data_IF_645234571619
#
_entry.id   IF_645234571619
#
_cell.length_a   1.000
_cell.length_b   1.000
_cell.length_c   1.000
_cell.angle_alpha   90.00
_cell.angle_beta   90.00
_cell.angle_gamma   90.00
#
_symmetry.space_group_name_H-M   'P 1'
#
loop_
_entity.id
_entity.type
_entity.pdbx_description
1 polymer ?
#
# COMPACT_ATOMS: atom_id res chain seq x y z
N UNK A 1 -19.96 -6.31 -38.69
CA UNK A 1 -21.32 -6.07 -38.75
C UNK A 1 -21.67 -5.43 -36.92
N UNK A 2 -20.99 -6.60 -36.09
CA UNK A 2 -21.51 -5.91 -34.42
C UNK A 2 -21.82 -4.52 -33.98
N UNK A 3 -20.91 -3.60 -34.75
CA UNK A 3 -20.42 -2.21 -34.51
C UNK A 3 -21.81 -1.46 -34.84
N UNK A 4 -22.91 -2.21 -36.06
CA UNK A 4 -23.75 -1.49 -36.75
C UNK A 4 -25.48 -1.91 -36.29
N UNK A 5 -24.78 -2.98 -34.98
CA UNK A 5 -26.31 -3.33 -34.47
C UNK A 5 -27.51 -2.33 -33.84
N UNK A 6 -27.00 -0.92 -33.29
CA UNK A 6 -27.21 0.12 -32.97
C UNK A 6 -27.86 0.45 -33.99
N UNK A 7 -27.39 0.68 -35.48
CA UNK A 7 -28.24 1.27 -36.49
C UNK A 7 -29.35 0.14 -37.34
N UNK A 8 -28.46 -0.87 -37.58
CA UNK A 8 -29.48 -1.71 -38.49
C UNK A 8 -30.24 -2.55 -37.43
N UNK A 9 -30.03 -2.64 -35.82
CA UNK A 9 -31.04 -3.80 -35.44
C UNK A 9 -30.98 -4.92 -35.41
N UNK A 10 -30.31 -5.68 -36.17
CA UNK A 10 -29.92 -7.02 -36.74
C UNK A 10 -28.81 -7.28 -35.79
N UNK A 11 -29.21 -8.56 -35.03
CA UNK A 11 -28.14 -9.16 -33.81
C UNK A 11 -27.12 -9.67 -34.54
N UNK A 12 -25.57 -9.55 -34.29
CA UNK A 12 -24.62 -9.86 -34.48
C UNK A 12 -24.29 -11.43 -33.29
N UNK A 13 -24.83 -12.79 -34.43
CA UNK A 13 -25.05 -13.85 -33.66
C UNK A 13 -23.43 -14.33 -33.54
N UNK A 14 -22.94 -15.33 -32.88
CA UNK A 14 -21.92 -15.99 -32.33
C UNK A 14 -22.47 -17.51 -32.61
N UNK A 15 -22.68 -18.38 -34.05
CA UNK A 15 -22.48 -19.87 -33.92
C UNK A 15 -21.70 -20.46 -32.80
N UNK A 16 -22.06 -21.32 -32.23
CA UNK A 16 -21.52 -22.02 -31.17
C UNK A 16 -20.04 -22.88 -31.61
N UNK A 17 -19.89 -23.21 -32.83
CA UNK A 17 -18.98 -23.46 -33.80
C UNK A 17 -17.65 -22.44 -33.67
N UNK A 18 -17.95 -20.99 -33.57
CA UNK A 18 -16.86 -20.33 -33.81
C UNK A 18 -16.63 -19.52 -32.32
N UNK A 19 -17.22 -20.54 -31.46
CA UNK A 19 -16.79 -19.81 -30.03
C UNK A 19 -15.12 -20.87 -29.68
N UNK A 20 -14.26 -20.02 -29.28
CA UNK A 20 -13.23 -20.29 -29.26
C UNK A 20 -13.19 -21.47 -27.75
N UNK A 21 -12.62 -22.30 -27.73
CA UNK A 21 -12.37 -23.81 -26.89
C UNK A 21 -11.71 -23.35 -26.49
N UNK A 22 -10.06 -22.76 -26.40
CA UNK A 22 -8.85 -22.66 -25.68
C UNK A 22 -8.85 -21.13 -25.94
N UNK A 23 -7.99 -20.14 -24.81
CA UNK A 23 -7.51 -18.86 -24.84
C UNK A 23 -5.98 -18.67 -24.88
N UNK A 24 -5.73 -17.58 -24.81
CA UNK A 24 -4.29 -17.02 -25.12
C UNK A 24 -4.25 -17.17 -23.94
N UNK A 25 -3.05 -17.45 -22.98
CA UNK A 25 -2.37 -17.57 -22.01
C UNK A 25 -2.53 -15.82 -21.12
N UNK A 26 -2.21 -15.29 -22.18
CA UNK A 26 -2.10 -13.66 -21.48
C UNK A 26 -3.62 -13.14 -21.03
N UNK A 27 -4.58 -13.71 -22.42
CA UNK A 27 -6.11 -13.54 -21.13
C UNK A 27 -6.18 -13.58 -19.61
N UNK A 28 -5.66 -14.64 -19.01
CA UNK A 28 -6.13 -15.00 -17.65
C UNK A 28 -7.31 -15.57 -17.46
N UNK A 29 -7.77 -16.42 -18.71
CA UNK A 29 -9.10 -17.18 -18.38
C UNK A 29 -8.83 -18.12 -17.26
N UNK A 30 -9.16 -18.29 -16.05
CA UNK A 30 -8.25 -19.01 -15.01
C UNK A 30 -9.68 -20.13 -14.93
N UNK A 31 -11.08 -19.88 -15.62
CA UNK A 31 -12.74 -20.48 -15.90
C UNK A 31 -12.23 -21.47 -17.39
N UNK A 32 -11.24 -21.62 -18.06
CA UNK A 32 -11.32 -22.07 -19.20
C UNK A 32 -9.98 -22.45 -19.58
N UNK A 33 -9.81 -23.67 -20.38
CA UNK A 33 -8.20 -23.83 -21.09
C UNK A 33 -7.91 -23.04 -21.40
N UNK A 34 -6.38 -22.25 -21.24
CA UNK A 34 -5.25 -21.59 -21.73
C UNK A 34 -4.53 -21.99 -22.62
N UNK A 35 -3.65 -21.92 -23.73
CA UNK A 35 -2.27 -22.05 -24.44
C UNK A 35 -1.48 -21.13 -24.58
N UNK A 36 -0.45 -21.60 -24.69
CA UNK A 36 0.98 -20.76 -24.54
C UNK A 36 0.86 -19.87 -26.46
N UNK A 37 0.52 -18.47 -25.91
CA UNK A 37 0.56 -17.72 -27.60
C UNK A 37 1.94 -17.41 -28.08
N UNK A 38 2.27 -18.15 -29.34
CA UNK A 38 3.38 -17.55 -30.21
C UNK A 38 3.52 -16.40 -30.14
N UNK A 39 2.55 -15.47 -29.77
CA UNK A 39 2.67 -13.96 -30.35
C UNK A 39 3.59 -13.44 -29.43
N UNK A 40 3.71 -12.16 -30.02
CA UNK A 40 4.21 -10.73 -29.25
C UNK A 40 4.17 -10.47 -27.74
N UNK A 41 2.70 -10.93 -27.97
CA UNK A 41 2.24 -10.37 -26.40
C UNK A 41 1.89 -11.49 -25.37
N UNK A 42 1.92 -12.88 -25.73
CA UNK A 42 2.05 -14.16 -24.97
C UNK A 42 3.47 -13.96 -24.85
N UNK A 43 4.10 -13.96 -25.95
CA UNK A 43 6.10 -13.99 -25.18
C UNK A 43 6.15 -12.87 -23.93
N UNK A 44 5.33 -11.73 -24.37
CA UNK A 44 5.99 -9.78 -23.65
C UNK A 44 5.30 -10.69 -22.07
N UNK A 45 3.74 -11.19 -21.78
CA UNK A 45 3.39 -11.79 -20.95
C UNK A 45 4.10 -12.61 -19.79
N UNK A 46 4.48 -13.69 -20.74
CA UNK A 46 5.13 -14.16 -19.77
C UNK A 46 6.53 -13.83 -19.22
N UNK A 47 6.86 -13.35 -20.03
CA UNK A 47 8.45 -13.08 -19.60
C UNK A 47 8.52 -11.57 -18.78
N UNK A 48 6.80 -10.73 -18.53
CA UNK A 48 6.52 -10.11 -17.15
C UNK A 48 6.39 -11.19 -16.02
N UNK A 49 6.01 -12.21 -15.96
CA UNK A 49 5.69 -12.65 -15.07
C UNK A 49 7.23 -13.78 -14.53
N UNK A 50 7.72 -14.05 -15.58
CA UNK A 50 9.25 -14.47 -14.69
C UNK A 50 9.62 -13.67 -14.27
N UNK A 51 9.44 -12.29 -14.49
CA UNK A 51 10.69 -11.09 -13.94
C UNK A 51 9.39 -10.60 -12.79
N UNK A 52 8.87 -10.99 -12.54
CA UNK A 52 8.04 -10.92 -11.10
C UNK A 52 7.88 -11.98 -10.27
N UNK A 53 7.72 -13.43 -10.69
CA UNK A 53 8.59 -14.29 -9.88
C UNK A 53 9.58 -14.59 -9.23
N UNK A 54 10.79 -13.78 -9.80
CA UNK A 54 12.35 -13.85 -9.58
C UNK A 54 12.49 -12.83 -9.08
N UNK A 55 11.61 -11.76 -8.32
CA UNK A 55 11.75 -10.71 -7.86
C UNK A 55 10.81 -11.68 -6.38
N UNK A 56 11.58 -11.76 -5.70
CA UNK A 56 11.29 -11.47 -3.84
C UNK A 56 11.25 -9.83 -3.89
N UNK A 57 10.56 -9.50 -2.68
CA UNK A 57 10.50 -8.19 -2.59
C UNK A 57 11.73 -7.70 -2.00
N UNK A 58 13.31 -7.32 -2.95
CA UNK A 58 14.02 -7.02 -3.03
C UNK A 58 14.03 -5.15 -2.10
N UNK A 59 12.93 -4.77 -1.93
CA UNK A 59 13.16 -3.62 -1.37
C UNK A 59 12.93 -4.03 0.70
N UNK A 60 14.17 -4.72 1.13
CA UNK A 60 14.66 -4.46 2.26
C UNK A 60 14.61 -3.15 3.07
N UNK A 61 13.99 -2.48 3.50
CA UNK A 61 14.29 -1.34 4.74
C UNK A 61 15.47 -1.81 5.26
N UNK A 62 16.76 -1.17 5.05
CA UNK A 62 18.29 -1.70 5.75
C UNK A 62 18.81 -0.27 6.21
N UNK A 63 19.55 -0.39 6.73
CA UNK A 63 20.48 0.29 7.65
C UNK A 63 21.19 1.79 6.71
N UNK A 64 21.60 0.91 5.63
CA UNK A 64 21.80 2.22 4.50
C UNK A 64 21.20 3.13 3.73
N UNK A 65 20.03 2.66 3.62
CA UNK A 65 18.92 2.73 2.67
C UNK A 65 18.33 3.77 4.17
N UNK A 66 18.30 3.45 5.02
CA UNK A 66 17.81 4.56 5.87
C UNK A 66 18.67 6.05 6.19
N UNK A 67 19.88 5.22 6.31
CA UNK A 67 20.64 6.50 6.21
C UNK A 67 20.90 7.70 5.06
N UNK A 68 20.54 7.10 4.07
CA UNK A 68 20.40 7.78 2.45
C UNK A 68 19.18 8.81 3.07
N UNK A 69 17.81 7.95 2.98
CA UNK A 69 17.16 8.55 2.95
C UNK A 69 16.24 9.67 4.11
N UNK A 70 17.16 9.39 5.35
CA UNK A 70 16.64 10.24 6.42
C UNK A 70 17.00 11.58 6.36
N UNK A 71 15.78 12.58 6.65
CA UNK A 71 15.92 14.26 6.55
C UNK A 71 15.84 14.70 7.92
N UNK A 72 17.13 15.04 7.92
CA UNK A 72 17.59 16.05 9.32
C UNK A 72 16.72 17.09 9.21
N UNK A 73 16.24 17.58 8.57
CA UNK A 73 15.47 19.11 8.39
C UNK A 73 14.07 18.84 9.23
N UNK A 74 13.78 17.26 9.38
CA UNK A 74 12.30 16.80 10.19
C UNK A 74 12.61 16.55 11.77
N UNK A 75 14.11 16.92 11.97
CA UNK A 75 14.46 17.04 13.29
C UNK A 75 14.03 18.36 14.04
N UNK A 76 13.62 18.14 15.19
CA UNK A 76 13.41 19.61 16.06
C UNK A 76 13.61 19.85 17.36
N UNK A 77 14.38 20.75 17.63
CA UNK A 77 15.30 20.44 19.23
C UNK A 77 14.25 20.51 20.20
N UNK A 78 14.81 19.19 20.77
CA UNK A 78 14.02 18.87 22.09
C UNK A 78 13.14 17.67 21.87
N UNK A 79 13.23 17.35 20.62
CA UNK A 79 12.22 16.15 20.31
C UNK A 79 12.50 14.66 21.22
N UNK A 80 13.75 14.69 21.58
CA UNK A 80 14.35 13.53 22.20
C UNK A 80 13.71 13.26 23.59
N UNK A 81 13.29 14.31 24.45
CA UNK A 81 12.06 14.03 25.51
C UNK A 81 10.89 13.36 24.89
N UNK A 82 10.38 12.99 23.35
CA UNK A 82 8.98 12.50 23.05
C UNK A 82 9.47 10.96 22.78
N UNK A 83 10.91 10.74 22.45
CA UNK A 83 11.27 9.58 21.78
C UNK A 83 10.31 8.21 22.13
N UNK A 84 10.47 8.04 23.70
CA UNK A 84 9.83 7.34 24.54
C UNK A 84 8.43 6.94 24.26
N UNK A 85 7.55 8.12 24.15
CA UNK A 85 6.31 8.13 24.21
C UNK A 85 6.04 8.01 22.81
N UNK A 86 6.85 8.00 21.45
CA UNK A 86 6.76 8.09 20.10
C UNK A 86 7.20 6.27 19.77
N UNK A 87 8.16 5.61 20.94
CA UNK A 87 8.02 4.13 20.10
C UNK A 87 7.27 3.60 20.80
N UNK A 88 6.16 3.53 22.08
CA UNK A 88 4.81 3.56 22.54
C UNK A 88 3.72 3.33 21.00
N UNK A 89 3.71 4.65 20.79
CA UNK A 89 2.35 5.02 20.00
C UNK A 89 2.95 3.78 18.76
N UNK A 90 4.22 4.07 17.63
CA UNK A 90 4.87 3.18 17.23
C UNK A 90 4.44 1.61 16.86
N UNK A 91 4.89 1.10 18.28
CA UNK A 91 4.42 -0.42 18.50
C UNK A 91 3.43 -0.67 18.62
N UNK A 92 2.29 -0.01 19.37
CA UNK A 92 0.80 0.07 19.07
C UNK A 92 0.25 0.05 18.22
N UNK A 93 0.45 1.18 16.89
CA UNK A 93 0.63 1.22 15.90
C UNK A 93 0.44 0.13 14.53
N UNK A 94 1.78 -0.36 15.48
CA UNK A 94 1.99 -1.87 14.10
C UNK A 94 1.29 -3.30 15.08
N UNK A 95 0.97 -3.29 16.13
CA UNK A 95 0.22 -4.05 16.30
C UNK A 95 -1.39 -4.37 15.92
N UNK A 96 -1.98 -3.16 15.22
CA UNK A 96 -3.25 -2.75 15.20
C UNK A 96 -3.05 -3.10 13.75
N UNK A 97 -1.84 -2.41 13.04
CA UNK A 97 -2.12 -2.47 11.50
C UNK A 97 -1.95 -3.91 11.62
N UNK A 98 -0.46 -5.08 11.64
CA UNK A 98 -0.88 -6.37 11.72
C UNK A 98 -2.16 -7.07 11.82
N UNK A 99 -2.53 -6.54 12.85
CA UNK A 99 -4.00 -7.43 13.06
C UNK A 99 -4.78 -6.97 11.96
N UNK A 100 -5.02 -6.33 11.44
CA UNK A 100 -5.73 -5.56 10.12
C UNK A 100 -5.45 -6.42 9.05
N UNK A 101 -4.07 -6.78 8.54
CA UNK A 101 -3.21 -6.76 7.65
C UNK A 101 -3.43 -8.68 7.64
N UNK A 102 -3.35 -9.63 8.76
CA UNK A 102 -4.15 -10.24 9.03
C UNK A 102 -5.31 -10.78 8.91
N UNK A 103 -6.24 -10.03 9.39
CA UNK A 103 -7.68 -10.29 9.06
C UNK A 103 -7.90 -9.81 7.56
N UNK A 104 -7.30 -9.16 7.22
CA UNK A 104 -8.05 -8.80 5.89
C UNK A 104 -7.02 -10.03 4.30
N UNK A 105 -6.04 -10.32 4.88
CA UNK A 105 -4.92 -11.04 4.80
C UNK A 105 -4.05 -10.38 3.14
N UNK A 106 -3.84 -9.13 3.93
CA UNK A 106 -2.61 -8.04 3.23
C UNK A 106 -1.30 -8.37 4.15
N UNK A 107 -0.47 -9.18 3.01
CA UNK A 107 0.94 -9.00 3.24
C UNK A 107 1.94 -7.99 3.75
N UNK A 108 1.72 -6.95 2.84
CA UNK A 108 2.65 -6.15 3.12
C UNK A 108 1.53 -4.10 2.87
N UNK A 109 2.62 -3.34 3.56
CA UNK A 109 2.19 -2.17 4.16
C UNK A 109 1.23 -1.45 2.87
N UNK A 110 1.99 -1.34 2.02
CA UNK A 110 0.96 -1.11 0.66
C UNK A 110 0.06 -1.58 0.18
N UNK A 111 -0.48 -2.85 0.55
CA UNK A 111 -1.59 -3.27 0.08
C UNK A 111 -2.96 -3.12 1.09
N UNK A 112 -2.72 -3.13 2.40
CA UNK A 112 -3.43 -2.63 3.13
C UNK A 112 -3.94 -0.90 3.35
N UNK A 113 -2.79 -0.07 3.14
CA UNK A 113 -2.65 1.47 3.02
C UNK A 113 -3.93 1.37 1.84
N UNK A 114 -3.33 0.46 0.80
CA UNK A 114 -4.35 1.19 -0.77
C UNK A 114 -5.53 0.29 -0.59
N UNK A 115 -5.71 -0.96 0.06
CA UNK A 115 -6.66 -1.96 -0.43
C UNK A 115 -6.53 -2.95 -1.55
N UNK A 116 -5.35 -2.90 -2.02
CA UNK A 116 -4.98 -3.47 -3.31
C UNK A 116 -4.60 -4.80 -2.83
N UNK A 117 -5.44 -5.64 -2.50
CA UNK A 117 -4.18 -7.10 -2.45
C UNK A 117 -3.79 -7.88 -3.80
N UNK A 118 -2.60 -8.02 -3.76
CA UNK A 118 -1.29 -8.76 -4.82
C UNK A 118 -2.02 -10.39 -5.21
N UNK A 119 -2.78 -10.54 -3.89
CA UNK A 119 -3.20 -12.00 -3.85
C UNK A 119 -4.85 -12.10 -3.30
N UNK A 120 -5.81 -11.84 -4.02
CA UNK A 120 -6.75 -12.00 -3.44
C UNK A 120 -7.55 -13.20 -3.61
N UNK A 121 -8.58 -13.92 -2.75
CA UNK A 121 -9.07 -15.20 -2.59
C UNK A 121 -9.71 -14.94 -4.17
N UNK A 122 -9.92 -16.66 -4.71
CA UNK A 122 -10.67 -16.46 -5.85
C UNK A 122 -11.99 -15.97 -6.25
N UNK A 123 -13.03 -16.14 -5.33
CA UNK A 123 -14.14 -15.47 -5.02
C UNK A 123 -14.11 -13.77 -5.23
N UNK A 124 -12.93 -13.40 -4.90
CA UNK A 124 -13.54 -11.53 -5.34
C UNK A 124 -12.70 -11.52 -6.19
N UNK A 125 -11.86 -12.18 -6.95
CA UNK A 125 -11.51 -11.90 -8.52
C UNK A 125 -12.46 -11.70 -8.75
N UNK A 126 -13.51 -12.62 -9.09
CA UNK A 126 -15.02 -12.76 -10.08
C UNK A 126 -15.65 -11.61 -9.69
N UNK A 127 -15.65 -11.37 -8.61
CA UNK A 127 -16.97 -10.33 -8.22
C UNK A 127 -16.11 -8.72 -7.93
N UNK A 128 -16.30 -7.82 -9.11
CA UNK A 128 -15.48 -6.66 -9.04
C UNK A 128 -16.10 -5.87 -7.88
N UNK A 129 -17.85 -6.10 -7.99
CA UNK A 129 -18.30 -5.58 -6.82
C UNK A 129 -18.13 -5.41 -5.39
N UNK A 130 -18.00 -6.97 -5.17
CA UNK A 130 -17.26 -7.14 -3.69
C UNK A 130 -16.20 -7.07 -3.79
N UNK A 131 -15.38 -6.66 -4.14
CA UNK A 131 -13.37 -6.55 -4.15
C UNK A 131 -13.93 -5.28 -4.11
N UNK A 132 -14.39 -4.30 -4.25
CA UNK A 132 -15.12 -2.86 -4.31
C UNK A 132 -15.22 -2.61 -2.91
N UNK A 133 -16.30 -3.17 -2.54
CA UNK A 133 -16.99 -2.90 -1.20
C UNK A 133 -15.68 -3.89 0.40
N UNK A 134 -14.92 -4.37 -0.45
CA UNK A 134 -14.03 -5.09 0.57
C UNK A 134 -13.03 -3.75 0.69
N UNK A 135 -12.38 -3.55 -0.46
CA UNK A 135 -11.44 -2.68 -0.47
C UNK A 135 -12.00 -1.07 0.07
N UNK A 136 -13.31 -0.93 0.12
CA UNK A 136 -13.91 0.10 1.02
C UNK A 136 -13.86 -0.39 2.13
N UNK A 137 -13.67 -1.26 2.98
CA UNK A 137 -13.80 -1.77 3.92
C UNK A 137 -12.44 -1.66 5.02
N UNK A 138 -11.59 -1.89 3.63
CA UNK A 138 -10.52 -2.07 4.33
C UNK A 138 -9.54 -0.26 4.44
N UNK A 139 -9.86 0.39 3.70
CA UNK A 139 -9.15 1.55 3.50
C UNK A 139 -9.86 2.66 4.64
N UNK A 140 -11.30 2.15 5.24
CA UNK A 140 -12.31 2.91 6.28
C UNK A 140 -11.53 2.12 7.80
N UNK A 141 -11.59 1.22 7.50
CA UNK A 141 -10.19 0.31 9.05
C UNK A 141 -9.15 1.08 9.17
N UNK A 142 -7.88 0.95 8.16
CA UNK A 142 -7.33 1.82 8.03
C UNK A 142 -7.37 3.72 8.34
N UNK A 143 -8.28 3.93 7.77
CA UNK A 143 -8.26 5.27 8.23
C UNK A 143 -9.17 5.48 9.33
N UNK A 144 -9.53 4.52 10.07
CA UNK A 144 -10.08 4.53 11.46
C UNK A 144 -8.77 4.68 12.69
N UNK A 145 -8.04 3.44 12.31
CA UNK A 145 -6.85 3.27 12.57
C UNK A 145 -6.00 4.77 13.23
N UNK A 146 -5.86 5.62 11.83
CA UNK A 146 -5.52 6.51 11.62
C UNK A 146 -5.87 7.79 12.64
N UNK A 147 -6.81 7.79 12.33
CA UNK A 147 -7.70 8.91 13.80
C UNK A 147 -7.36 7.97 14.63
N UNK A 148 -7.90 7.10 15.42
CA UNK A 148 -6.68 6.52 16.75
C UNK A 148 -5.90 7.27 17.02
N UNK A 149 -4.83 6.98 15.78
CA UNK A 149 -3.33 7.63 16.45
C UNK A 149 -3.30 8.98 16.37
N UNK A 150 -3.99 9.58 15.87
CA UNK A 150 -3.80 11.07 15.48
C UNK A 150 -4.55 11.38 17.45
N UNK A 151 -5.98 10.65 17.91
CA UNK A 151 -5.78 10.74 19.09
C UNK A 151 -5.01 10.78 20.07
N UNK A 152 -3.82 9.59 20.08
CA UNK A 152 -2.58 9.37 20.91
C UNK A 152 -2.09 10.42 20.59
N UNK A 153 -2.12 10.86 19.37
CA UNK A 153 -0.89 11.78 19.35
C UNK A 153 -1.40 13.65 19.90
N UNK A 154 -2.39 13.57 20.05
CA UNK A 154 -2.94 14.89 20.79
C UNK A 154 -3.42 14.88 22.28
N UNK A 155 -3.46 13.70 22.63
CA UNK A 155 -3.26 13.21 24.00
C UNK A 155 -2.49 13.77 24.97
N UNK A 156 -0.89 13.17 24.10
CA UNK A 156 0.28 12.79 24.66
C UNK A 156 1.01 14.44 24.21
N UNK A 157 0.37 15.66 23.53
CA UNK A 157 1.25 16.26 23.38
C UNK A 157 0.72 17.98 23.41
N UNK A 158 1.01 18.90 23.83
CA UNK A 158 -0.03 20.36 23.57
C UNK A 158 0.51 20.96 22.85
N UNK A 159 -0.39 21.93 22.04
CA UNK A 159 -0.40 22.88 20.97
C UNK A 159 0.75 23.63 20.39
N UNK A 160 2.20 23.94 21.70
CA UNK A 160 2.96 24.13 21.32
C UNK A 160 4.20 23.08 21.04
N UNK A 161 3.68 22.36 21.63
CA UNK A 161 5.00 20.65 21.69
C UNK A 161 4.67 19.84 20.70
N UNK A 162 3.36 19.81 19.43
CA UNK A 162 3.08 19.00 18.39
C UNK A 162 4.30 18.77 17.45
N UNK A 163 5.14 20.21 17.23
CA UNK A 163 6.24 19.89 16.73
C UNK A 163 7.44 18.72 16.92
N UNK A 164 7.82 18.74 18.17
CA UNK A 164 8.91 18.04 18.87
C UNK A 164 8.14 16.41 18.60
N UNK A 165 7.16 16.75 19.28
CA UNK A 165 5.97 14.72 19.16
C UNK A 165 6.35 14.30 17.57
N UNK A 166 5.86 15.05 16.77
CA UNK A 166 6.19 14.65 15.23
C UNK A 166 7.23 14.14 14.77
N UNK A 167 8.42 15.38 14.95
CA UNK A 167 9.94 14.71 15.00
C UNK A 167 10.44 13.59 15.60
N UNK A 168 9.66 13.35 16.11
CA UNK A 168 9.79 12.05 17.38
C UNK A 168 9.66 10.95 16.93
N UNK A 169 8.41 11.20 16.10
CA UNK A 169 7.78 9.85 15.53
C UNK A 169 7.91 9.73 14.37
N UNK A 170 8.38 10.33 13.57
CA UNK A 170 9.50 10.58 12.43
C UNK A 170 10.64 9.91 12.70
N UNK A 171 11.78 10.57 13.53
CA UNK A 171 12.41 9.54 13.99
C UNK A 171 13.31 8.11 14.27
N UNK A 172 11.70 7.98 15.49
CA UNK A 172 11.64 6.34 15.85
C UNK A 172 11.13 5.58 14.37
N UNK A 173 10.23 6.14 13.29
CA UNK A 173 10.44 5.43 12.17
C UNK A 173 11.61 5.03 11.31
N UNK A 174 12.10 6.06 10.72
CA UNK A 174 12.98 6.47 9.88
C UNK A 174 14.66 6.65 10.02
N UNK A 175 14.72 6.64 11.26
CA UNK A 175 16.29 6.52 12.24
C UNK A 175 16.66 5.02 11.81
N UNK A 176 18.23 5.08 11.38
CA UNK A 176 18.75 4.28 11.18
C UNK A 176 18.80 2.72 12.42
N UNK A 177 19.28 3.46 13.97
CA UNK A 177 18.93 2.91 15.30
C UNK A 177 17.57 2.15 15.32
N UNK A 178 16.77 2.55 14.93
CA UNK A 178 15.03 1.73 15.01
C UNK A 178 14.70 1.11 14.28
N UNK A 179 15.84 1.06 12.59
CA UNK A 179 15.41 0.46 11.68
C UNK A 179 15.71 -1.35 12.06
N UNK A 180 14.74 -2.24 12.68
CA UNK A 180 14.79 -3.30 12.87
C UNK A 180 14.25 -4.35 12.01
N UNK A 181 14.86 -5.54 12.07
CA UNK A 181 14.14 -6.70 11.05
C UNK A 181 12.51 -7.18 10.61
N UNK A 182 11.60 -6.12 11.44
CA UNK A 182 10.39 -6.42 11.50
C UNK A 182 9.53 -5.31 10.11
N UNK A 183 8.37 -5.55 11.07
CA UNK A 183 7.85 -4.39 10.14
C UNK A 183 7.59 -3.11 10.58
N UNK A 184 8.69 -1.82 9.48
CA UNK A 184 8.88 -0.88 10.08
C UNK A 184 7.38 0.08 9.90
N UNK A 185 6.73 -0.22 10.08
CA UNK A 185 5.32 0.78 10.16
C UNK A 185 5.29 2.27 8.67
N UNK A 186 6.09 2.38 7.65
CA UNK A 186 6.80 3.58 7.22
C UNK A 186 5.37 4.04 7.69
N UNK A 187 4.01 3.93 7.29
CA UNK A 187 3.13 5.18 6.99
C UNK A 187 2.98 6.13 8.41
N UNK A 188 3.11 4.99 9.53
CA UNK A 188 2.99 5.67 10.84
C UNK A 188 3.19 7.45 11.08
N UNK A 189 4.31 8.25 10.55
CA UNK A 189 4.58 9.52 10.80
C UNK A 189 4.00 10.35 10.02
N UNK A 190 3.83 9.66 8.58
CA UNK A 190 2.80 10.19 7.72
C UNK A 190 0.98 10.77 7.83
N UNK A 191 0.86 9.87 9.29
CA UNK A 191 -0.66 10.27 9.82
C UNK A 191 -0.73 11.68 9.95
N UNK A 192 0.81 12.13 10.30
CA UNK A 192 0.85 13.64 10.89
C UNK A 192 1.76 14.74 9.89
N UNK A 193 1.52 14.33 8.39
CA UNK A 193 1.85 14.73 7.55
C UNK A 193 1.64 16.30 7.04
N UNK A 194 0.71 17.22 7.94
CA UNK A 194 0.33 18.64 8.09
C UNK A 194 1.56 19.46 9.06
N UNK A 195 1.99 18.30 9.86
CA UNK A 195 2.67 19.17 10.86
C UNK A 195 4.43 19.10 10.45
N UNK A 196 4.47 17.71 10.16
CA UNK A 196 5.76 17.63 9.57
C UNK A 196 6.26 18.53 8.28
N UNK A 197 5.44 19.05 7.32
CA UNK A 197 5.22 19.66 6.44
C UNK A 197 5.66 21.12 6.70
N UNK A 198 4.77 21.39 8.07
CA UNK A 198 5.02 22.86 8.65
C UNK A 198 6.47 22.86 9.42
N UNK A 199 7.01 21.60 9.57
CA UNK A 199 8.43 21.36 10.17
C UNK A 199 9.23 22.23 9.34
N UNK A 200 9.15 21.50 7.57
CA UNK A 200 9.69 21.66 6.33
C UNK A 200 9.81 23.20 6.06
N UNK A 201 8.70 23.74 6.06
CA UNK A 201 8.22 24.95 5.08
C UNK A 201 9.06 26.18 6.58
N UNK A 202 9.21 26.01 7.63
CA UNK A 202 9.72 26.60 8.83
C UNK A 202 11.20 26.63 8.28
N UNK A 203 12.15 25.67 8.14
CA UNK A 203 13.22 25.37 8.01
C UNK A 203 13.38 25.91 6.85
N UNK A 204 12.91 25.89 5.80
CA UNK A 204 13.18 26.50 4.30
C UNK A 204 13.19 28.34 4.53
N UNK A 205 12.51 28.59 5.06
CA UNK A 205 11.92 29.83 5.37
C UNK A 205 13.34 30.51 6.49
N UNK A 206 14.18 29.45 7.30
CA UNK A 206 15.30 30.52 7.86
C UNK A 206 16.53 29.84 7.21
N UNK A 207 17.06 28.98 6.40
CA UNK A 207 17.89 29.27 5.57
C UNK A 207 17.86 30.19 4.35
#
# INVERSE_FOLDING_TARGET
MAVDFAKTGAPAEMPRVLKPKEYPDFMERGDRPMYASPGILGKLYRSTIDSTKNQEPDFVWNEEVAQAAYDKDLEVRGFESFVETAESHKKLYTEKLSTLMNYYGARSEDEILTGNLRSPSLCLQRDKIRYGEMKDRVLIAVRNLQKEAKGWFHSSCKSHECHKMASAWYHVTYHPKYCHNGMNSLSFPWILDDILLNIKSVKKMRN
#
